data_IF_549863001097
#
_entry.id   IF_549863001097
#
_cell.length_a   1.000
_cell.length_b   1.000
_cell.length_c   1.000
_cell.angle_alpha   90.00
_cell.angle_beta   90.00
_cell.angle_gamma   90.00
#
_symmetry.space_group_name_H-M   'P 1'
#
loop_
_entity.id
_entity.type
_entity.pdbx_description
1 polymer ?
#
# COMPACT_ATOMS: atom_id res chain seq x y z
N UNK A 1 -7.59 -17.83 88.68
CA UNK A 1 -8.56 -17.50 89.90
C UNK A 1 -8.55 -15.95 88.96
N UNK A 2 -9.56 -15.39 88.89
CA UNK A 2 -10.86 -14.75 89.04
C UNK A 2 -11.25 -14.87 87.36
N UNK A 3 -12.23 -15.61 87.44
CA UNK A 3 -13.65 -15.44 85.80
C UNK A 3 -14.30 -14.08 86.32
N UNK A 4 -14.86 -13.66 85.46
CA UNK A 4 -16.23 -13.55 84.62
C UNK A 4 -16.46 -11.62 83.62
N UNK A 5 -16.58 -11.86 82.63
CA UNK A 5 -18.37 -12.31 81.69
C UNK A 5 -18.14 -12.47 80.51
N UNK A 6 -19.02 -13.61 79.79
CA UNK A 6 -19.40 -13.25 78.60
C UNK A 6 -21.64 -13.12 79.20
N UNK A 7 -22.08 -13.42 77.66
CA UNK A 7 -21.76 -12.52 76.44
C UNK A 7 -23.29 -11.20 76.73
N UNK A 8 -23.38 -10.82 75.09
CA UNK A 8 -24.66 -10.32 74.72
C UNK A 8 -25.37 -9.55 73.98
N UNK A 9 -24.97 -10.64 72.52
CA UNK A 9 -26.32 -10.50 71.26
C UNK A 9 -26.14 -9.38 69.67
N UNK A 10 -26.48 -9.40 69.10
CA UNK A 10 -26.84 -9.08 67.87
C UNK A 10 -25.76 -8.43 66.78
N UNK A 11 -25.62 -8.32 65.12
CA UNK A 11 -26.90 -9.01 64.59
C UNK A 11 -25.96 -9.48 63.54
N UNK A 12 -26.52 -10.75 62.80
CA UNK A 12 -26.47 -11.20 61.29
C UNK A 12 -25.34 -10.64 60.28
N UNK A 13 -25.25 -11.47 60.44
CA UNK A 13 -25.03 -12.34 58.37
C UNK A 13 -23.53 -12.03 57.89
N UNK A 14 -22.76 -13.09 57.24
CA UNK A 14 -23.50 -13.86 55.43
C UNK A 14 -21.63 -14.17 55.10
N UNK A 15 -21.83 -15.44 55.60
CA UNK A 15 -20.95 -16.76 54.58
C UNK A 15 -19.54 -16.11 53.81
N UNK A 16 -18.61 -16.37 54.50
CA UNK A 16 -17.78 -16.60 52.84
C UNK A 16 -18.21 -17.94 51.89
N UNK A 17 -17.96 -17.67 50.56
CA UNK A 17 -18.15 -18.87 49.74
C UNK A 17 -17.22 -19.21 48.87
N UNK A 18 -16.13 -19.81 48.69
CA UNK A 18 -15.49 -20.19 47.81
C UNK A 18 -15.78 -21.17 47.18
N UNK A 19 -15.59 -20.91 45.66
CA UNK A 19 -15.69 -22.29 44.48
C UNK A 19 -15.84 -21.69 43.30
N UNK A 20 -14.55 -21.74 42.74
CA UNK A 20 -14.29 -21.56 41.09
C UNK A 20 -14.92 -22.45 40.44
N UNK A 21 -15.71 -22.08 39.75
CA UNK A 21 -17.07 -22.99 38.72
C UNK A 21 -15.85 -23.11 38.05
N UNK A 22 -14.77 -24.62 37.48
CA UNK A 22 -14.20 -25.06 36.10
C UNK A 22 -15.02 -25.51 35.62
N UNK A 23 -15.26 -25.31 34.29
CA UNK A 23 -15.81 -25.58 33.03
C UNK A 23 -15.32 -27.15 32.92
N UNK A 24 -15.53 -28.28 32.93
CA UNK A 24 -14.87 -29.02 32.62
C UNK A 24 -15.43 -29.50 31.12
N UNK A 25 -14.58 -29.13 30.21
CA UNK A 25 -14.07 -29.92 28.83
C UNK A 25 -14.79 -31.25 28.55
N UNK A 26 -15.74 -31.76 28.04
CA UNK A 26 -16.07 -33.31 27.99
C UNK A 26 -15.73 -33.38 26.44
N UNK A 27 -14.96 -34.20 26.26
CA UNK A 27 -14.36 -34.80 24.57
C UNK A 27 -15.82 -35.22 24.07
N UNK A 28 -17.11 -34.51 24.44
CA UNK A 28 -18.41 -35.08 23.42
C UNK A 28 -18.77 -33.56 23.35
N UNK A 29 -18.72 -33.10 24.02
CA UNK A 29 -18.84 -31.07 24.01
C UNK A 29 -17.44 -30.71 22.83
N UNK A 30 -16.59 -31.48 23.02
CA UNK A 30 -15.29 -31.01 22.09
C UNK A 30 -15.70 -31.20 20.57
N UNK A 31 -16.40 -32.82 20.79
CA UNK A 31 -16.76 -32.91 19.39
C UNK A 31 -17.54 -32.62 18.68
N UNK A 32 -18.82 -32.41 19.16
CA UNK A 32 -20.06 -31.70 18.93
C UNK A 32 -20.26 -30.52 18.58
N UNK A 33 -18.54 -29.18 19.20
CA UNK A 33 -18.86 -28.01 18.98
C UNK A 33 -17.36 -27.79 17.91
N UNK A 34 -16.46 -28.74 17.67
CA UNK A 34 -15.87 -29.21 15.98
C UNK A 34 -16.84 -29.50 15.06
N UNK A 35 -17.69 -30.58 15.06
CA UNK A 35 -18.14 -30.74 13.82
C UNK A 35 -19.99 -29.00 13.28
N UNK A 36 -20.12 -28.63 14.72
CA UNK A 36 -20.73 -27.47 14.00
C UNK A 36 -20.01 -26.70 13.50
N UNK A 37 -18.59 -26.12 13.77
CA UNK A 37 -18.01 -25.09 13.29
C UNK A 37 -17.98 -25.11 11.91
N UNK A 38 -17.54 -26.56 11.57
CA UNK A 38 -16.97 -27.13 10.11
C UNK A 38 -18.08 -27.05 9.09
N UNK A 39 -19.39 -27.06 9.70
CA UNK A 39 -20.47 -27.32 8.49
C UNK A 39 -21.09 -25.56 8.52
N UNK A 40 -20.59 -24.54 9.62
CA UNK A 40 -20.89 -23.07 9.58
C UNK A 40 -19.72 -22.34 8.52
N UNK A 41 -18.61 -23.26 7.99
CA UNK A 41 -17.89 -22.37 7.70
C UNK A 41 -18.04 -22.90 5.76
N UNK A 42 -18.91 -23.91 5.46
CA UNK A 42 -19.50 -24.19 4.52
C UNK A 42 -20.27 -23.28 4.24
N UNK A 43 -21.10 -22.76 5.09
CA UNK A 43 -22.08 -21.92 4.65
C UNK A 43 -22.03 -20.39 5.32
N UNK A 44 -20.94 -20.30 5.56
CA UNK A 44 -20.34 -19.09 5.86
C UNK A 44 -20.38 -17.79 4.75
N UNK A 45 -21.87 -17.20 4.92
CA UNK A 45 -22.14 -15.98 3.42
C UNK A 45 -20.95 -15.44 2.64
N UNK A 46 -20.09 -15.80 1.75
CA UNK A 46 -19.45 -15.43 1.15
C UNK A 46 -20.05 -14.08 0.76
N UNK A 47 -19.99 -12.70 1.74
CA UNK A 47 -20.36 -11.65 1.45
C UNK A 47 -19.59 -10.96 -0.15
N UNK A 48 -20.64 -11.31 -0.87
CA UNK A 48 -20.72 -10.32 -1.79
C UNK A 48 -20.74 -8.98 -1.50
N UNK A 49 -19.59 -8.81 -1.10
CA UNK A 49 -19.08 -7.19 -1.04
C UNK A 49 -19.83 -6.17 -2.19
N UNK A 50 -20.28 -4.96 -1.67
CA UNK A 50 -21.22 -4.45 -2.80
C UNK A 50 -20.23 -4.31 -4.12
N UNK A 51 -21.04 -3.68 -5.00
CA UNK A 51 -20.05 -3.43 -6.60
C UNK A 51 -18.97 -2.47 -6.04
N UNK A 52 -18.22 -2.43 -5.12
CA UNK A 52 -17.28 -1.96 -4.98
C UNK A 52 -16.55 -2.46 -6.10
N UNK A 53 -15.50 -1.69 -6.69
CA UNK A 53 -14.58 -2.02 -8.02
C UNK A 53 -13.31 -1.43 -7.37
N UNK A 54 -12.54 -2.11 -6.56
CA UNK A 54 -11.20 -1.34 -5.83
C UNK A 54 -10.11 -0.96 -6.97
N UNK A 55 -9.45 -0.49 -6.75
CA UNK A 55 -8.12 0.20 -7.35
C UNK A 55 -7.46 -0.23 -6.18
N UNK A 56 -5.90 -0.51 -6.34
CA UNK A 56 -5.09 -0.86 -5.88
C UNK A 56 -3.57 -0.15 -6.51
N UNK A 57 -3.17 0.92 -5.99
CA UNK A 57 -1.96 1.26 -6.72
C UNK A 57 -0.35 1.02 -5.53
N UNK A 58 0.14 0.25 -6.08
CA UNK A 58 2.04 0.40 -5.47
C UNK A 58 2.87 1.33 -5.65
N UNK A 59 3.06 2.40 -4.75
CA UNK A 59 4.03 3.34 -4.91
C UNK A 59 5.84 2.79 -4.27
N UNK A 60 6.59 3.01 -5.20
CA UNK A 60 8.00 2.59 -4.73
C UNK A 60 8.52 3.60 -4.68
N UNK A 61 9.10 4.17 -2.95
CA UNK A 61 9.60 5.36 -2.95
C UNK A 61 11.12 5.16 -3.21
N UNK A 62 12.07 5.56 -4.19
CA UNK A 62 13.09 4.72 -4.96
C UNK A 62 14.65 5.67 -4.34
N UNK A 63 15.44 5.32 -3.32
CA UNK A 63 16.69 6.35 -2.35
C UNK A 63 17.18 5.68 -1.58
N UNK A 64 15.78 4.73 -0.67
CA UNK A 64 15.83 4.47 0.45
C UNK A 64 15.52 5.85 1.99
N UNK A 65 14.55 6.13 1.90
CA UNK A 65 13.44 6.81 2.46
C UNK A 65 13.93 6.71 4.19
N UNK A 66 14.25 7.39 4.70
CA UNK A 66 14.73 7.12 6.13
C UNK A 66 13.09 7.23 7.23
N UNK A 67 13.15 6.28 7.69
CA UNK A 67 11.69 5.79 8.01
C UNK A 67 11.29 6.51 10.06
N UNK A 68 12.72 6.71 9.83
CA UNK A 68 12.86 7.49 11.60
C UNK A 68 12.60 9.19 10.97
N UNK A 69 12.98 9.71 9.87
CA UNK A 69 12.45 11.03 9.74
C UNK A 69 10.98 10.72 9.36
N UNK A 70 10.64 10.21 8.74
CA UNK A 70 9.46 10.37 8.64
C UNK A 70 8.39 10.22 9.96
N UNK A 71 8.66 9.00 10.38
CA UNK A 71 7.43 8.83 11.69
C UNK A 71 7.95 7.99 13.27
N UNK A 72 8.74 9.27 13.47
CA UNK A 72 9.18 8.93 14.92
C UNK A 72 8.87 8.57 15.97
N UNK A 73 9.15 7.45 17.23
CA UNK A 73 9.26 7.29 18.06
C UNK A 73 9.05 7.81 19.66
N UNK A 74 8.82 9.13 19.45
CA UNK A 74 9.21 9.93 20.07
C UNK A 74 9.26 9.34 21.69
N UNK A 75 8.10 8.69 21.85
CA UNK A 75 7.89 8.47 23.83
C UNK A 75 9.30 6.96 23.72
N UNK A 76 10.01 6.97 22.78
CA UNK A 76 11.56 5.81 22.84
C UNK A 76 12.50 6.96 23.92
N UNK A 77 12.96 6.56 25.04
CA UNK A 77 13.92 7.53 25.53
C UNK A 77 15.00 7.31 24.72
N UNK A 78 15.34 6.65 24.48
CA UNK A 78 17.16 6.35 23.38
C UNK A 78 16.79 6.83 22.22
N UNK A 79 15.54 7.25 21.44
CA UNK A 79 15.24 7.98 20.14
C UNK A 79 15.83 9.43 19.70
N UNK A 80 16.15 10.20 20.48
CA UNK A 80 16.40 11.79 20.79
C UNK A 80 18.36 11.68 20.51
N UNK A 81 18.43 10.43 21.90
CA UNK A 81 20.50 10.76 22.30
C UNK A 81 20.54 9.78 20.56
N UNK A 82 20.12 8.64 20.37
CA UNK A 82 20.91 7.95 19.42
C UNK A 82 20.43 8.50 17.59
N UNK A 83 19.38 9.63 17.63
CA UNK A 83 19.27 10.07 16.19
C UNK A 83 19.90 11.51 16.21
N UNK A 84 20.44 11.94 17.62
CA UNK A 84 21.09 13.50 17.63
C UNK A 84 20.42 14.78 16.57
N UNK A 85 21.38 14.91 15.78
CA UNK A 85 20.64 16.41 15.15
C UNK A 85 19.81 16.02 13.75
N UNK A 86 19.27 14.70 14.18
CA UNK A 86 18.51 14.21 13.04
C UNK A 86 16.84 14.31 13.63
N UNK A 87 17.00 14.07 14.99
CA UNK A 87 15.68 13.92 15.31
C UNK A 87 14.32 15.21 15.61
N UNK A 88 13.44 14.54 15.34
CA UNK A 88 12.68 15.54 14.85
C UNK A 88 12.27 15.95 16.51
N UNK A 89 11.78 17.35 16.33
CA UNK A 89 11.59 18.34 17.62
C UNK A 89 9.96 17.44 18.19
N UNK A 90 10.52 18.09 19.54
CA UNK A 90 8.98 17.72 20.69
C UNK A 90 8.32 18.71 20.65
N UNK A 91 8.38 19.92 20.48
CA UNK A 91 7.93 21.27 20.69
C UNK A 91 8.57 22.32 19.62
N UNK A 92 7.96 23.75 20.05
CA UNK A 92 8.58 24.61 18.76
C UNK A 92 7.90 24.42 17.05
N UNK A 93 8.27 25.41 16.61
CA UNK A 93 7.96 25.59 14.72
C UNK A 93 8.03 24.08 13.74
N UNK A 94 8.78 23.47 14.23
CA UNK A 94 9.10 22.39 13.76
C UNK A 94 9.01 21.23 14.73
N UNK A 95 7.82 21.45 15.32
CA UNK A 95 7.45 19.89 16.13
C UNK A 95 6.92 19.16 15.44
N UNK A 96 7.34 17.65 15.60
CA UNK A 96 6.31 16.45 15.00
C UNK A 96 4.98 16.71 14.83
N UNK A 97 4.26 16.10 13.76
CA UNK A 97 3.13 16.04 14.26
C UNK A 97 1.89 14.56 14.79
N UNK A 98 1.50 14.59 16.13
CA UNK A 98 1.33 13.14 16.76
C UNK A 98 0.40 12.42 15.82
N UNK A 99 0.73 11.16 16.05
CA UNK A 99 0.17 9.87 15.38
C UNK A 99 -0.75 9.28 16.66
N UNK A 100 -0.19 9.77 17.71
CA UNK A 100 -0.69 8.83 18.92
C UNK A 100 0.29 7.43 19.23
N UNK A 101 0.17 6.79 20.42
CA UNK A 101 0.69 5.88 20.65
C UNK A 101 2.54 5.87 20.69
N UNK A 102 2.66 7.32 20.63
CA UNK A 102 3.96 7.46 21.25
C UNK A 102 4.81 8.20 20.00
N UNK A 103 4.52 7.73 18.96
CA UNK A 103 4.84 8.62 17.50
C UNK A 103 4.35 9.96 16.91
N UNK A 104 4.92 10.62 16.39
CA UNK A 104 5.27 11.53 15.53
C UNK A 104 5.24 11.73 14.37
N UNK A 105 4.70 12.30 13.34
CA UNK A 105 5.11 12.50 11.94
C UNK A 105 6.08 13.44 11.81
N UNK A 106 6.84 13.39 10.75
CA UNK A 106 7.31 15.35 10.58
C UNK A 106 6.75 16.09 9.87
N UNK A 107 7.08 17.33 10.44
CA UNK A 107 6.20 18.41 10.48
C UNK A 107 5.71 18.39 8.49
N UNK A 108 6.61 18.32 7.92
CA UNK A 108 5.83 18.91 6.69
C UNK A 108 5.23 17.64 5.83
N UNK A 109 4.97 16.82 6.75
CA UNK A 109 3.63 15.68 5.76
C UNK A 109 2.00 16.15 6.25
N UNK A 110 2.14 17.27 6.35
CA UNK A 110 0.83 17.84 6.93
C UNK A 110 -0.73 17.16 6.07
N UNK A 111 -0.25 16.61 5.04
CA UNK A 111 -1.22 16.14 3.94
C UNK A 111 -1.81 14.63 4.36
N UNK A 112 -0.05 14.04 4.90
CA UNK A 112 -0.86 12.56 5.15
C UNK A 112 -0.84 12.41 6.59
N UNK A 113 -0.67 13.60 7.49
CA UNK A 113 -1.27 13.55 8.92
C UNK A 113 -3.11 13.84 8.84
N UNK A 114 -3.48 14.22 7.80
CA UNK A 114 -4.53 14.43 7.64
C UNK A 114 -5.52 13.54 7.33
N UNK A 115 -5.05 12.73 6.51
CA UNK A 115 -5.27 11.56 6.20
C UNK A 115 -5.46 10.17 7.61
N UNK A 116 -4.06 10.09 7.97
CA UNK A 116 -4.04 9.28 9.23
C UNK A 116 -5.05 10.05 10.17
N UNK A 117 -5.59 11.15 10.34
CA UNK A 117 -6.50 11.52 11.64
C UNK A 117 -7.41 11.04 10.83
N UNK A 118 -8.04 10.84 9.45
CA UNK A 118 -9.33 10.41 9.17
C UNK A 118 -9.78 9.54 9.02
N UNK A 119 -8.28 8.30 9.72
CA UNK A 119 -8.25 6.90 9.07
C UNK A 119 -8.55 6.79 7.88
N UNK A 120 -7.71 7.56 7.09
CA UNK A 120 -7.60 7.27 5.49
C UNK A 120 -6.06 6.79 5.30
N UNK A 121 -5.49 6.53 5.90
CA UNK A 121 -3.92 6.43 6.12
C UNK A 121 -3.57 5.74 7.49
N UNK A 122 -2.36 4.83 6.90
CA UNK A 122 -1.81 3.81 7.98
C UNK A 122 -0.60 3.63 7.80
N UNK A 123 0.17 4.02 8.96
CA UNK A 123 1.65 3.71 8.97
C UNK A 123 1.36 2.41 9.43
N UNK A 124 2.84 1.51 9.12
CA UNK A 124 3.31 0.11 9.44
C UNK A 124 4.63 0.37 10.08
N UNK A 125 5.07 0.12 11.17
CA UNK A 125 6.67 0.24 11.80
C UNK A 125 6.61 -1.24 11.58
N UNK A 126 8.60 -0.98 11.86
CA UNK A 126 9.10 -2.42 11.97
C UNK A 126 9.09 -3.42 11.18
N UNK A 127 8.63 -3.03 9.46
CA UNK A 127 8.80 -3.70 8.39
C UNK A 127 9.96 -4.01 7.77
N UNK A 128 10.36 -4.53 7.26
CA UNK A 128 11.71 -5.23 6.22
C UNK A 128 11.80 -6.30 5.68
N UNK A 129 12.28 -6.24 4.70
CA UNK A 129 12.13 -8.00 3.50
C UNK A 129 13.63 -8.34 4.55
N UNK A 130 14.07 -9.77 4.21
CA UNK A 130 14.81 -10.59 4.94
C UNK A 130 15.98 -10.04 4.53
N UNK A 131 16.26 -9.40 3.74
CA UNK A 131 17.83 -8.43 3.08
C UNK A 131 18.42 -8.00 3.95
N UNK A 132 19.94 -8.21 4.25
CA UNK A 132 20.83 -7.52 5.55
C UNK A 132 21.93 -6.99 4.91
N UNK A 133 22.40 -7.16 3.56
CA UNK A 133 23.50 -6.87 3.10
C UNK A 133 23.83 -5.01 2.62
N UNK A 134 24.38 -4.80 1.88
CA UNK A 134 24.70 -3.01 1.47
C UNK A 134 24.27 -2.81 0.20
N UNK A 135 23.74 -3.70 -0.86
CA UNK A 135 23.39 -3.07 -2.28
C UNK A 135 21.47 -3.07 -2.36
N UNK A 136 21.61 -1.52 -2.88
CA UNK A 136 20.18 -1.07 -2.61
C UNK A 136 19.37 -1.80 -3.75
N UNK A 137 20.35 -1.77 -5.08
CA UNK A 137 19.52 -2.56 -5.84
C UNK A 137 19.07 -4.07 -5.39
N UNK A 138 20.07 -4.31 -5.34
CA UNK A 138 19.69 -5.96 -4.64
C UNK A 138 18.33 -6.00 -3.00
N UNK A 139 18.76 -5.08 -2.47
CA UNK A 139 17.53 -5.11 -1.58
C UNK A 139 16.40 -4.07 -2.16
N UNK A 140 15.95 -3.88 -3.13
CA UNK A 140 15.19 -3.43 -4.33
C UNK A 140 14.58 -4.48 -4.80
N UNK A 141 15.30 -5.71 -5.38
CA UNK A 141 14.97 -6.77 -5.99
C UNK A 141 14.03 -7.38 -5.39
N UNK A 142 14.34 -7.63 -4.32
CA UNK A 142 13.73 -8.28 -2.99
C UNK A 142 12.61 -7.76 -2.69
N UNK A 143 12.31 -6.49 -2.63
CA UNK A 143 11.30 -5.72 -2.06
C UNK A 143 10.28 -6.20 -2.88
N UNK A 144 10.51 -6.28 -4.76
CA UNK A 144 10.18 -6.34 -5.78
C UNK A 144 9.25 -7.25 -6.02
N UNK A 145 10.36 -8.49 -5.91
CA UNK A 145 10.01 -9.86 -6.06
C UNK A 145 9.38 -10.71 -5.31
N UNK A 146 9.39 -9.74 -3.84
CA UNK A 146 8.60 -10.53 -2.33
C UNK A 146 9.52 -11.95 -2.36
N UNK A 147 10.87 -12.63 -2.96
CA UNK A 147 11.42 -13.47 -2.88
C UNK A 147 12.55 -13.26 -1.58
N UNK A 148 12.57 -14.03 -0.79
CA UNK A 148 13.30 -14.40 0.59
C UNK A 148 15.68 -13.70 0.35
N UNK A 149 15.86 -13.91 -1.08
CA UNK A 149 16.91 -13.40 -1.56
C UNK A 149 17.14 -12.87 -2.95
N UNK A 150 18.49 -12.57 -3.03
CA UNK A 150 19.14 -12.23 -4.59
C UNK A 150 19.20 -13.43 -4.92
N UNK A 151 18.62 -13.33 -6.32
CA UNK A 151 19.10 -14.51 -7.51
C UNK A 151 18.12 -14.34 -9.07
N UNK A 152 18.30 -15.19 -9.40
CA UNK A 152 17.65 -14.83 -11.15
C UNK A 152 16.36 -14.20 -11.11
N UNK A 153 15.75 -13.41 -10.33
CA UNK A 153 14.63 -13.10 -10.35
C UNK A 153 13.81 -12.48 -11.76
N UNK A 154 13.15 -13.08 -12.16
CA UNK A 154 12.21 -12.72 -13.36
C UNK A 154 11.02 -12.09 -13.45
N UNK A 155 9.93 -12.08 -12.15
CA UNK A 155 8.79 -11.52 -12.18
C UNK A 155 8.62 -11.20 -10.63
N UNK A 156 7.59 -10.09 -10.30
CA UNK A 156 7.23 -9.23 -9.32
C UNK A 156 6.48 -9.98 -8.43
N UNK A 157 6.14 -9.58 -7.46
CA UNK A 157 5.03 -10.46 -6.53
C UNK A 157 3.74 -9.70 -7.05
N UNK A 158 3.91 -8.21 -7.39
CA UNK A 158 1.83 -7.90 -7.44
C UNK A 158 1.75 -8.40 -8.79
N UNK A 159 2.48 -8.35 -10.07
CA UNK A 159 2.29 -9.55 -11.04
C UNK A 159 1.83 -11.04 -10.75
N UNK A 160 2.70 -11.73 -10.18
CA UNK A 160 2.04 -13.23 -9.93
C UNK A 160 0.59 -12.54 -9.15
N UNK A 161 0.42 -11.93 -8.24
CA UNK A 161 -1.12 -11.66 -7.19
C UNK A 161 -2.09 -11.35 -8.22
N UNK A 162 -1.53 -10.61 -9.80
CA UNK A 162 -3.09 -10.41 -10.30
C UNK A 162 -3.17 -11.32 -11.53
N UNK A 163 -1.89 -11.92 -11.87
CA UNK A 163 -2.28 -13.57 -12.66
C UNK A 163 -2.87 -14.52 -11.81
N UNK A 164 -3.08 -14.29 -10.61
CA UNK A 164 -4.09 -15.44 -9.51
C UNK A 164 -5.82 -14.96 -9.53
N UNK A 165 -5.85 -13.45 -10.10
CA UNK A 165 -6.88 -12.57 -9.79
C UNK A 165 -7.87 -13.89 -10.61
N UNK A 166 -9.12 -13.97 -10.08
CA UNK A 166 -10.38 -14.60 -11.30
C UNK A 166 -10.73 -14.12 -12.27
N UNK A 167 -11.50 -15.11 -13.33
CA UNK A 167 -11.34 -14.83 -14.62
C UNK A 167 -12.78 -13.61 -14.69
N UNK A 168 -13.44 -13.92 -13.83
CA UNK A 168 -14.71 -12.54 -14.20
C UNK A 168 -14.32 -11.38 -14.10
N UNK A 169 -12.95 -10.95 -13.37
CA UNK A 169 -12.14 -9.93 -13.10
C UNK A 169 -11.32 -9.50 -14.24
N UNK A 170 -10.90 -10.93 -15.12
CA UNK A 170 -9.94 -11.09 -15.89
C UNK A 170 -9.69 -9.87 -17.73
N UNK A 171 -11.32 -9.45 -18.08
CA UNK A 171 -10.93 -8.63 -18.85
C UNK A 171 -10.47 -7.06 -18.39
N UNK A 172 -10.45 -6.88 -16.90
CA UNK A 172 -9.83 -5.76 -16.29
C UNK A 172 -8.62 -6.34 -15.06
N UNK A 173 -8.34 -7.29 -15.73
CA UNK A 173 -6.64 -8.19 -15.35
C UNK A 173 -5.75 -7.40 -15.64
N UNK A 174 -5.26 -6.19 -16.86
CA UNK A 174 -4.50 -6.10 -17.08
C UNK A 174 -4.19 -5.06 -15.97
N UNK A 175 -2.94 -5.29 -15.58
CA UNK A 175 -1.71 -4.08 -14.32
C UNK A 175 -1.37 -3.09 -15.55
N UNK A 176 -1.19 -1.82 -14.86
CA UNK A 176 -0.29 -1.02 -15.27
C UNK A 176 0.59 -0.56 -14.28
N UNK A 177 1.47 -0.12 -15.29
CA UNK A 177 3.19 0.04 -14.74
C UNK A 177 3.34 1.45 -15.49
N UNK A 178 3.69 2.63 -14.48
CA UNK A 178 4.15 3.82 -14.70
C UNK A 178 5.54 4.23 -14.89
N UNK A 179 6.01 4.14 -16.06
CA UNK A 179 7.28 4.34 -16.62
C UNK A 179 7.50 3.66 -17.80
N UNK A 180 8.64 4.05 -18.37
CA UNK A 180 9.19 3.83 -19.56
C UNK A 180 9.38 2.20 -19.82
N UNK A 181 10.02 1.57 -18.33
CA UNK A 181 9.98 0.65 -18.06
C UNK A 181 9.38 -0.10 -16.83
N UNK A 182 9.08 -1.40 -17.62
CA UNK A 182 7.95 -2.20 -16.02
C UNK A 182 9.18 -2.66 -15.34
N UNK A 183 8.82 -1.65 -14.18
CA UNK A 183 9.62 -2.18 -12.88
C UNK A 183 9.16 -3.73 -12.50
N UNK A 184 10.21 -4.22 -11.61
CA UNK A 184 10.38 -5.84 -11.58
C UNK A 184 9.29 -6.02 -10.81
N UNK A 185 8.35 -5.20 -9.94
CA UNK A 185 7.26 -5.29 -9.11
C UNK A 185 5.67 -5.99 -9.76
N UNK A 186 5.69 -5.47 -10.89
CA UNK A 186 4.84 -5.98 -11.98
C UNK A 186 5.28 -6.59 -13.31
N UNK A 187 6.46 -7.32 -13.53
CA UNK A 187 7.28 -7.74 -14.60
C UNK A 187 6.54 -9.64 -14.02
N UNK A 188 6.18 -10.18 -15.65
CA UNK A 188 5.30 -11.76 -15.14
C UNK A 188 4.94 -12.14 -15.85
N UNK A 189 3.76 -13.00 -16.02
CA UNK A 189 3.08 -13.58 -16.90
C UNK A 189 1.39 -12.69 -16.89
N UNK A 190 1.20 -12.28 -16.16
CA UNK A 190 -0.05 -11.26 -16.01
C UNK A 190 0.52 -9.85 -17.10
N UNK A 191 -0.56 -9.62 -18.32
CA UNK A 191 -0.27 -8.59 -19.01
C UNK A 191 -0.39 -7.05 -18.21
N UNK A 192 0.66 -6.57 -18.84
CA UNK A 192 0.89 -5.30 -18.25
C UNK A 192 0.60 -4.33 -19.43
N UNK A 193 0.39 -2.88 -19.07
CA UNK A 193 0.56 -1.80 -19.60
C UNK A 193 1.22 -0.94 -19.05
N UNK A 194 2.26 -0.42 -19.94
CA UNK A 194 2.96 0.69 -19.42
C UNK A 194 2.68 1.92 -20.36
N UNK A 195 2.57 3.33 -18.69
CA UNK A 195 2.68 4.51 -19.71
C UNK A 195 3.99 5.03 -19.08
N UNK A 196 4.58 6.30 -19.99
CA UNK A 196 5.28 6.81 -19.48
C UNK A 196 4.63 8.81 -20.03
N UNK A 197 4.97 9.63 -19.17
CA UNK A 197 5.32 11.38 -19.88
C UNK A 197 5.66 11.08 -21.26
N UNK A 198 5.69 12.15 -21.86
CA UNK A 198 6.24 12.05 -23.07
C UNK A 198 7.22 12.92 -23.36
N UNK A 199 8.72 12.71 -23.38
CA UNK A 199 9.97 12.95 -23.49
C UNK A 199 10.05 13.77 -24.31
N UNK A 200 9.53 13.98 -25.54
CA UNK A 200 10.04 14.43 -26.44
C UNK A 200 9.69 16.01 -26.77
N UNK A 201 10.71 16.63 -27.01
CA UNK A 201 10.06 18.59 -26.44
C UNK A 201 9.21 18.66 -27.76
N UNK A 202 8.65 17.93 -28.64
CA UNK A 202 7.98 18.38 -30.08
C UNK A 202 6.52 17.62 -30.13
N UNK A 203 5.21 18.03 -30.15
CA UNK A 203 4.29 17.87 -30.27
C UNK A 203 4.41 16.81 -31.41
N UNK A 204 4.02 15.46 -31.45
CA UNK A 204 3.68 14.50 -32.66
C UNK A 204 2.41 15.18 -33.25
N UNK A 205 2.21 15.58 -34.29
CA UNK A 205 0.73 15.56 -34.89
C UNK A 205 0.00 13.88 -35.17
N UNK A 206 -1.26 14.01 -35.36
CA UNK A 206 -1.56 12.81 -35.60
C UNK A 206 -1.44 12.70 -36.90
N UNK A 207 -0.99 13.44 -37.78
CA UNK A 207 -0.38 12.22 -39.24
C UNK A 207 0.38 11.85 -39.26
N UNK A 208 1.07 11.94 -38.19
CA UNK A 208 3.11 11.09 -37.52
C UNK A 208 2.09 10.07 -37.28
N UNK A 209 1.36 10.15 -35.90
CA UNK A 209 0.95 8.93 -35.34
C UNK A 209 0.49 7.73 -36.56
N UNK A 210 -0.70 8.64 -37.38
CA UNK A 210 -1.29 7.67 -38.49
C UNK A 210 -0.47 7.01 -39.26
N UNK A 211 0.86 7.64 -39.83
CA UNK A 211 1.60 7.08 -41.04
C UNK A 211 2.29 6.07 -40.05
N UNK A 212 3.18 6.37 -38.84
CA UNK A 212 3.91 4.86 -38.04
C UNK A 212 3.05 3.91 -37.92
N UNK A 213 1.73 4.13 -37.80
CA UNK A 213 1.10 3.29 -37.79
C UNK A 213 0.48 2.19 -38.91
N UNK A 214 0.52 3.34 -39.96
CA UNK A 214 0.43 2.49 -41.32
C UNK A 214 1.45 1.49 -41.24
N UNK A 215 2.92 2.35 -40.99
CA UNK A 215 4.17 1.36 -40.95
C UNK A 215 4.30 0.14 -40.70
N UNK A 216 3.89 0.15 -39.52
CA UNK A 216 4.07 -0.85 -38.12
C UNK A 216 3.07 -1.69 -38.44
N UNK A 217 1.70 -1.22 -39.17
CA UNK A 217 0.63 -2.68 -39.67
C UNK A 217 1.32 -2.88 -40.99
N UNK A 218 2.03 -2.78 -41.82
CA UNK A 218 2.84 -3.47 -42.92
C UNK A 218 3.67 -4.31 -42.56
N UNK A 219 4.87 -3.78 -41.82
CA UNK A 219 6.15 -4.35 -41.29
C UNK A 219 6.27 -4.70 -40.07
N UNK A 220 5.53 -4.87 -38.77
CA UNK A 220 5.68 -5.46 -37.15
C UNK A 220 4.37 -5.33 -36.90
N UNK A 221 3.49 -6.51 -36.76
CA UNK A 221 2.20 -6.68 -36.05
C UNK A 221 2.57 -6.28 -35.08
N UNK A 222 3.42 -6.50 -34.09
CA UNK A 222 3.92 -6.59 -32.65
C UNK A 222 3.71 -4.88 -32.05
N UNK A 223 4.53 -4.42 -33.21
CA UNK A 223 4.81 -2.95 -32.48
C UNK A 223 3.33 -2.08 -33.22
N UNK A 224 2.73 -2.96 -34.00
CA UNK A 224 1.41 -2.27 -34.79
C UNK A 224 0.23 -2.42 -33.06
N UNK A 225 0.42 -3.06 -32.48
CA UNK A 225 -0.51 -3.85 -31.44
C UNK A 225 -0.03 -3.27 -29.98
N UNK A 226 1.06 -2.82 -30.12
CA UNK A 226 1.11 -1.96 -29.05
C UNK A 226 1.31 -0.87 -29.03
N UNK A 227 1.52 -0.32 -30.49
CA UNK A 227 1.09 1.51 -30.59
C UNK A 227 -0.49 1.49 -30.31
N UNK A 228 -1.03 0.76 -31.20
CA UNK A 228 -2.75 1.27 -30.92
C UNK A 228 -2.82 1.16 -29.53
N UNK A 229 -2.33 0.12 -28.73
CA UNK A 229 -2.68 0.41 -27.26
C UNK A 229 -2.47 1.67 -26.39
N UNK A 230 -0.95 2.22 -27.29
CA UNK A 230 -0.46 2.83 -26.33
C UNK A 230 -1.44 4.41 -27.02
N UNK A 231 -1.90 4.48 -28.04
CA UNK A 231 -2.90 5.57 -28.43
C UNK A 231 -4.08 5.56 -27.72
N UNK A 232 -4.46 3.84 -27.29
CA UNK A 232 -6.16 4.22 -26.83
C UNK A 232 -6.27 4.63 -25.21
N UNK A 233 -4.91 4.31 -24.48
CA UNK A 233 -3.78 4.95 -23.46
C UNK A 233 -3.87 6.14 -23.49
N UNK A 234 -3.21 7.05 -24.33
CA UNK A 234 -3.45 8.51 -24.43
C UNK A 234 -4.11 9.42 -24.44
N UNK A 235 -5.74 8.96 -25.09
CA UNK A 235 -6.69 9.05 -25.38
C UNK A 235 -7.42 8.46 -23.48
N UNK A 236 -7.66 7.84 -23.04
CA UNK A 236 -7.81 7.89 -21.83
C UNK A 236 -7.53 9.16 -20.83
N UNK A 237 -6.83 9.46 -21.09
CA UNK A 237 -5.53 10.64 -20.47
C UNK A 237 -6.04 11.95 -20.57
N UNK A 238 -6.51 12.03 -21.85
CA UNK A 238 -6.87 13.63 -22.44
C UNK A 238 -7.46 14.01 -21.54
N UNK A 239 -7.47 15.52 -20.93
CA UNK A 239 -8.56 15.99 -20.01
C UNK A 239 -9.86 16.57 -21.05
N UNK A 240 -10.54 16.05 -20.22
CA UNK A 240 -12.23 16.53 -20.36
C UNK A 240 -12.00 18.23 -20.36
N UNK A 241 -12.87 19.09 -21.11
CA UNK A 241 -13.08 20.49 -21.33
C UNK A 241 -14.04 21.15 -19.41
N UNK A 242 -12.50 22.04 -19.55
CA UNK A 242 -12.47 22.74 -18.22
C UNK A 242 -11.69 22.57 -16.81
N UNK A 243 -10.85 21.84 -17.29
CA UNK A 243 -9.72 21.50 -15.97
C UNK A 243 -8.14 22.21 -16.28
N UNK A 244 -8.62 23.28 -15.59
CA UNK A 244 -6.80 24.76 -15.68
C UNK A 244 -5.78 23.70 -15.26
N UNK A 245 -4.96 23.76 -15.69
CA UNK A 245 -3.69 23.19 -15.16
C UNK A 245 -3.22 23.93 -13.98
N UNK A 246 -2.58 22.96 -12.92
CA UNK A 246 -1.90 23.33 -11.89
C UNK A 246 -0.37 24.38 -11.75
N UNK A 247 -1.00 25.37 -10.97
CA UNK A 247 0.62 26.58 -10.47
C UNK A 247 2.06 26.29 -10.63
N UNK A 248 2.66 26.90 -11.88
CA UNK A 248 4.19 26.76 -12.01
C UNK A 248 4.59 27.10 -10.75
N UNK A 249 5.27 26.60 -9.56
CA UNK A 249 6.35 26.75 -8.71
C UNK A 249 6.50 25.71 -8.13
N UNK A 250 6.54 24.34 -8.49
CA UNK A 250 7.22 22.94 -8.32
C UNK A 250 8.86 22.69 -8.61
N UNK A 251 9.40 22.74 -8.92
CA UNK A 251 10.75 21.83 -9.29
C UNK A 251 10.56 20.49 -10.05
N UNK A 252 11.30 20.39 -11.16
CA UNK A 252 11.15 19.72 -12.22
C UNK A 252 10.64 18.63 -11.54
N UNK A 253 11.63 17.49 -11.06
CA UNK A 253 11.07 16.17 -9.98
C UNK A 253 9.48 16.17 -9.61
N UNK A 254 9.43 17.35 -9.06
CA UNK A 254 7.84 16.87 -8.33
C UNK A 254 6.91 17.34 -9.33
N UNK A 255 7.15 17.59 -10.42
CA UNK A 255 5.91 18.17 -11.49
C UNK A 255 5.84 17.02 -12.20
N UNK A 256 7.08 16.20 -12.69
CA UNK A 256 7.65 14.73 -13.16
C UNK A 256 6.13 13.53 -12.28
N UNK A 257 6.84 13.87 -10.89
CA UNK A 257 5.81 12.84 -10.22
C UNK A 257 4.05 13.06 -10.05
N UNK A 258 3.80 14.58 -10.06
CA UNK A 258 2.60 14.69 -10.43
C UNK A 258 1.54 14.37 -11.22
N UNK A 259 2.11 14.72 -12.44
CA UNK A 259 1.88 14.16 -13.42
C UNK A 259 1.84 12.82 -13.87
N UNK A 260 3.00 12.05 -13.25
CA UNK A 260 2.09 10.21 -13.31
C UNK A 260 1.86 9.95 -12.34
N UNK A 261 1.81 10.55 -10.98
CA UNK A 261 0.43 10.52 -10.36
C UNK A 261 -0.98 10.87 -11.01
N UNK A 262 -1.51 11.94 -11.93
CA UNK A 262 -2.58 11.94 -12.00
C UNK A 262 -3.18 11.10 -13.37
N UNK A 263 -1.98 10.87 -14.17
CA UNK A 263 -1.81 9.70 -15.17
C UNK A 263 -2.76 8.42 -14.53
N UNK A 264 -1.82 8.12 -13.35
CA UNK A 264 -2.13 6.49 -12.62
C UNK A 264 -3.47 6.81 -12.02
N UNK A 265 -3.83 7.62 -11.54
CA UNK A 265 -5.45 8.25 -11.06
C UNK A 265 -6.42 7.85 -12.05
N UNK A 266 -6.23 8.82 -13.14
CA UNK A 266 -7.16 8.64 -14.25
C UNK A 266 -7.40 7.23 -15.08
N UNK A 267 -6.66 6.69 -15.50
CA UNK A 267 -6.51 5.38 -15.73
C UNK A 267 -6.91 4.56 -14.69
N UNK A 268 -6.62 4.53 -13.57
CA UNK A 268 -7.42 3.63 -12.43
C UNK A 268 -9.08 4.22 -12.12
N UNK A 269 -9.02 5.20 -12.18
CA UNK A 269 -10.74 5.30 -12.08
C UNK A 269 -11.63 5.25 -13.09
N UNK A 270 -11.15 5.35 -14.34
CA UNK A 270 -11.39 4.61 -15.74
C UNK A 270 -12.52 3.21 -15.78
N UNK A 271 -13.69 3.31 -15.36
CA UNK A 271 -14.33 1.90 -15.77
C UNK A 271 -14.00 1.12 -16.03
N UNK A 272 -13.07 0.72 -17.30
CA UNK A 272 -12.94 -0.02 -18.11
C UNK A 272 -10.91 0.11 -18.28
N UNK A 273 -10.43 0.74 -17.06
CA UNK A 273 -8.98 0.98 -16.89
C UNK A 273 -8.51 -0.15 -16.19
N UNK A 274 -7.57 -0.33 -15.91
CA UNK A 274 -6.64 -1.23 -14.64
C UNK A 274 -6.77 -1.10 -13.49
N UNK A 275 -6.99 -1.92 -12.86
CA UNK A 275 -7.51 -1.97 -11.32
C UNK A 275 -6.08 -2.48 -10.49
N UNK A 276 -4.55 -3.14 -11.11
CA UNK A 276 -3.81 -2.99 -9.96
C UNK A 276 -2.79 -1.58 -10.52
N UNK A 277 -2.33 -1.15 -10.22
CA UNK A 277 -1.05 0.01 -10.98
C UNK A 277 0.20 -0.55 -10.06
N UNK A 278 1.87 -0.02 -10.42
CA UNK A 278 2.68 -0.12 -9.79
C UNK A 278 3.31 1.37 -10.45
N UNK A 279 3.65 2.40 -9.60
CA UNK A 279 4.62 3.43 -10.54
C UNK A 279 5.94 3.99 -8.75
N UNK A 280 6.91 3.88 -9.67
CA UNK A 280 8.13 4.54 -8.70
C UNK A 280 8.91 5.87 -9.13
N UNK A 281 8.88 6.42 -7.58
CA UNK A 281 9.38 7.77 -7.24
C UNK A 281 10.66 7.91 -7.22
N UNK A 282 11.76 8.35 -8.05
CA UNK A 282 13.16 8.59 -7.56
C UNK A 282 13.40 10.03 -6.88
N UNK A 283 14.89 10.02 -6.10
CA UNK A 283 15.06 10.99 -5.10
C UNK A 283 14.62 11.14 -3.60
N UNK A 284 14.90 9.63 -3.36
CA UNK A 284 13.81 9.59 -2.08
C UNK A 284 15.44 9.19 -1.43
N UNK A 285 16.59 9.19 -1.59
CA UNK A 285 18.22 9.33 -1.16
C UNK A 285 18.18 9.87 -0.10
N UNK A 286 18.07 9.74 1.25
CA UNK A 286 17.91 10.93 2.37
C UNK A 286 18.89 10.01 3.25
#
# INVERSE_FOLDING_TARGET
MTNLDEPSSADAGGTGKACADAVTLDRRALLAGSAASLTLWGFAPRAHAASADPRFLTVVLRGGLDGLAVAAPMADPHYQTLRGGLALQEAGDGAGLPLGGGFVLNPAMTFLHSLYQKREALLVHAVATPYRERSHFDGQDVLESGLPGVGAITDGWLNRAIARMPAARATKTTGLAMGAVVPLVMRGAAPVLSWSPKVLARDITQSTVSRLKALYDATDPALAAALAKGIEIDGMLRPGPGRAAPQRQAGRARRDMVEVAQAAARLLASPEGPRVGALSVSGWDT
#
